data_IF_276791764090
#
_entry.id   IF_276791764090
#
_cell.length_a   1.000
_cell.length_b   1.000
_cell.length_c   1.000
_cell.angle_alpha   90.00
_cell.angle_beta   90.00
_cell.angle_gamma   90.00
#
_symmetry.space_group_name_H-M   'P 1'
#
loop_
_entity.id
_entity.type
_entity.pdbx_description
1 polymer ?
#
# COMPACT_ATOMS: atom_id res chain seq x y z
N UNK A 1 -16.15 -22.28 -22.64
CA UNK A 1 -16.31 -21.35 -22.83
C UNK A 1 -16.47 -20.74 -21.25
N UNK A 2 -17.32 -21.31 -20.43
CA UNK A 2 -18.22 -20.72 -19.08
C UNK A 2 -17.13 -21.02 -18.10
N UNK A 3 -16.44 -21.83 -17.71
CA UNK A 3 -15.37 -22.02 -16.82
C UNK A 3 -13.90 -21.06 -16.70
N UNK A 4 -14.14 -20.47 -18.20
CA UNK A 4 -13.12 -19.64 -18.41
C UNK A 4 -13.25 -17.87 -17.93
N UNK A 5 -14.64 -17.73 -17.93
CA UNK A 5 -14.99 -16.44 -17.50
C UNK A 5 -15.04 -16.32 -15.69
N UNK A 6 -15.88 -18.02 -15.50
CA UNK A 6 -15.33 -18.09 -13.98
C UNK A 6 -14.57 -17.72 -13.38
N UNK A 7 -13.15 -18.39 -13.89
CA UNK A 7 -11.85 -18.56 -13.13
C UNK A 7 -11.41 -16.89 -13.29
N UNK A 8 -11.48 -16.06 -14.59
CA UNK A 8 -11.15 -15.00 -14.53
C UNK A 8 -11.98 -13.88 -13.53
N UNK A 9 -13.33 -13.78 -13.54
CA UNK A 9 -14.43 -12.84 -12.23
C UNK A 9 -13.43 -13.79 -10.75
N UNK A 10 -13.02 -14.65 -10.22
CA UNK A 10 -12.48 -15.53 -8.89
C UNK A 10 -11.53 -14.69 -9.34
N UNK A 11 -10.07 -14.62 -10.11
CA UNK A 11 -9.28 -14.09 -10.28
C UNK A 11 -9.07 -12.71 -9.70
N UNK A 12 -9.68 -11.72 -10.63
CA UNK A 12 -9.95 -10.47 -10.45
C UNK A 12 -10.42 -10.03 -9.12
N UNK A 13 -11.40 -10.95 -8.42
CA UNK A 13 -11.90 -10.71 -6.92
C UNK A 13 -10.80 -10.69 -6.19
N UNK A 14 -10.02 -11.88 -6.45
CA UNK A 14 -9.08 -12.03 -5.30
C UNK A 14 -7.84 -10.92 -5.57
N UNK A 15 -7.04 -10.31 -6.50
CA UNK A 15 -6.42 -9.45 -7.03
C UNK A 15 -6.67 -7.81 -6.27
N UNK A 16 -8.26 -7.63 -6.24
CA UNK A 16 -8.90 -6.53 -5.82
C UNK A 16 -8.43 -6.55 -4.14
N UNK A 17 -8.73 -7.97 -3.80
CA UNK A 17 -8.96 -8.03 -2.12
C UNK A 17 -7.48 -7.43 -1.79
N UNK A 18 -6.22 -8.54 -2.46
CA UNK A 18 -5.06 -8.29 -2.21
C UNK A 18 -4.85 -6.67 -2.32
N UNK A 19 -5.16 -5.72 -3.38
CA UNK A 19 -5.03 -4.43 -3.38
C UNK A 19 -5.45 -3.65 -2.08
N UNK A 20 -6.69 -4.16 -1.74
CA UNK A 20 -7.37 -3.79 -0.43
C UNK A 20 -6.70 -3.85 0.98
N UNK A 21 -5.85 -4.87 1.09
CA UNK A 21 -5.20 -5.11 2.35
C UNK A 21 -4.11 -4.98 2.18
N UNK A 22 -3.09 -4.36 0.84
CA UNK A 22 -2.36 -3.84 0.58
C UNK A 22 -2.10 -1.90 1.37
N UNK A 23 -3.58 -1.49 0.55
CA UNK A 23 -3.79 -0.21 0.87
C UNK A 23 -3.75 -0.06 2.35
N UNK A 24 -4.63 -0.58 3.29
CA UNK A 24 -4.72 -1.01 4.52
C UNK A 24 -3.49 -0.95 5.13
N UNK A 25 -2.99 -1.59 4.93
CA UNK A 25 -1.51 -1.85 5.20
C UNK A 25 0.11 -0.69 5.35
N UNK A 26 -0.49 -0.14 3.87
CA UNK A 26 0.66 0.84 3.58
C UNK A 26 0.45 2.24 4.90
N UNK A 27 -1.10 2.46 4.70
CA UNK A 27 -2.01 3.45 5.47
C UNK A 27 -1.63 3.29 6.84
N UNK A 28 -1.50 1.59 7.50
CA UNK A 28 -0.94 1.65 8.78
C UNK A 28 0.60 1.76 9.31
N UNK A 29 1.18 1.67 8.35
CA UNK A 29 2.70 1.74 8.40
C UNK A 29 2.89 3.28 8.55
N UNK A 30 2.64 4.21 7.56
CA UNK A 30 2.23 5.50 7.83
C UNK A 30 2.02 6.15 9.18
N UNK A 31 0.65 5.65 9.54
CA UNK A 31 0.39 6.12 10.61
C UNK A 31 1.14 5.78 12.11
N UNK A 32 1.34 4.42 11.80
CA UNK A 32 1.99 3.94 13.12
C UNK A 32 3.49 4.29 13.15
N UNK A 33 4.25 4.25 12.06
CA UNK A 33 5.78 4.41 12.41
C UNK A 33 6.40 5.83 12.08
N UNK A 34 6.12 5.89 10.87
CA UNK A 34 6.53 7.40 9.55
C UNK A 34 6.03 8.35 10.04
N UNK A 35 4.54 8.66 10.45
CA UNK A 35 3.91 9.50 11.23
C UNK A 35 4.53 9.99 12.36
N UNK A 36 4.62 8.89 13.40
CA UNK A 36 5.07 9.29 14.84
C UNK A 36 6.53 9.98 14.91
N UNK A 37 7.68 9.30 13.81
CA UNK A 37 9.12 9.72 13.25
C UNK A 37 9.02 10.50 13.17
N UNK A 38 8.05 11.69 12.13
CA UNK A 38 8.44 12.82 11.61
C UNK A 38 7.68 14.13 12.58
N UNK A 39 6.45 13.66 13.66
CA UNK A 39 6.05 14.40 14.29
C UNK A 39 7.09 14.36 15.41
N UNK A 40 8.12 13.82 15.81
CA UNK A 40 9.60 13.91 16.45
C UNK A 40 10.19 15.07 15.92
N UNK A 41 10.69 14.62 14.66
CA UNK A 41 11.75 15.18 14.09
C UNK A 41 11.22 16.63 13.67
N UNK A 42 9.72 17.06 13.73
CA UNK A 42 9.50 18.44 13.50
C UNK A 42 9.63 19.52 14.70
N UNK A 43 9.61 18.51 16.36
CA UNK A 43 10.10 19.29 17.20
C UNK A 43 11.82 19.56 17.23
N UNK A 44 12.33 19.43 17.00
CA UNK A 44 13.96 19.13 16.77
C UNK A 44 14.92 20.16 16.85
N UNK A 45 15.65 20.60 17.51
CA UNK A 45 16.57 21.48 17.94
C UNK A 45 17.96 21.16 17.69
N UNK A 46 19.18 21.55 17.17
CA UNK A 46 20.52 21.61 17.88
C UNK A 46 20.70 20.81 19.30
N UNK A 47 20.01 21.24 20.02
CA UNK A 47 20.16 21.31 21.43
C UNK A 47 19.03 20.15 22.44
N UNK A 48 18.39 19.40 21.81
CA UNK A 48 17.30 19.10 22.27
C UNK A 48 16.93 17.30 21.29
N UNK A 49 17.80 17.54 20.61
CA UNK A 49 17.74 15.96 19.90
C UNK A 49 17.51 15.08 20.69
N UNK A 50 16.86 13.40 20.69
CA UNK A 50 16.95 13.02 21.67
C UNK A 50 17.89 11.71 21.12
N UNK A 51 18.89 10.94 22.17
CA UNK A 51 19.19 10.29 22.21
C UNK A 51 19.56 9.39 21.04
N UNK A 52 18.68 8.85 21.08
CA UNK A 52 18.68 7.97 20.21
C UNK A 52 17.84 7.92 18.80
N UNK A 53 18.65 9.28 18.27
CA UNK A 53 18.21 10.10 17.25
C UNK A 53 18.77 9.89 15.48
N UNK A 54 19.70 8.98 16.04
CA UNK A 54 20.44 7.75 15.17
C UNK A 54 19.76 7.16 14.71
N UNK A 55 19.47 6.09 15.33
CA UNK A 55 17.81 5.11 15.09
C UNK A 55 16.98 5.39 14.44
N UNK A 56 16.38 6.36 15.47
CA UNK A 56 14.96 7.27 13.93
C UNK A 56 15.62 7.42 12.59
N UNK A 57 16.72 7.82 12.72
CA UNK A 57 17.45 8.63 11.30
C UNK A 57 17.37 7.04 10.37
N UNK A 58 17.83 5.82 10.93
CA UNK A 58 17.77 4.66 10.55
C UNK A 58 16.68 3.96 9.90
N UNK A 59 15.65 3.97 11.09
CA UNK A 59 14.14 3.15 11.13
C UNK A 59 13.62 4.38 9.73
N UNK A 60 13.67 5.59 9.68
CA UNK A 60 12.30 6.30 8.95
C UNK A 60 12.71 5.96 7.62
N UNK A 61 13.73 5.73 6.36
CA UNK A 61 13.97 5.35 5.47
C UNK A 61 13.52 4.13 4.99
N UNK A 62 14.08 2.82 6.51
CA UNK A 62 13.41 1.62 6.40
C UNK A 62 11.83 1.34 5.97
N UNK A 63 11.02 2.17 6.63
CA UNK A 63 9.35 2.00 6.83
C UNK A 63 9.17 2.37 5.39
N UNK A 64 9.69 3.70 5.10
CA UNK A 64 9.25 4.07 3.74
C UNK A 64 10.04 3.58 2.68
N UNK A 65 10.45 3.05 2.73
CA UNK A 65 10.69 1.58 1.76
C UNK A 65 10.14 0.04 1.91
N UNK A 66 9.74 -0.32 3.16
CA UNK A 66 8.48 -0.84 3.23
C UNK A 66 6.71 -0.78 2.74
N UNK A 67 6.50 0.87 3.28
CA UNK A 67 5.36 1.57 2.72
C UNK A 67 5.71 1.55 0.97
N UNK A 68 6.34 1.96 0.48
CA UNK A 68 6.70 1.65 -0.94
C UNK A 68 6.57 0.57 -1.44
N UNK A 69 7.14 -0.49 -0.68
CA UNK A 69 6.74 -1.90 -1.31
C UNK A 69 5.14 -2.61 -1.26
N UNK A 70 4.91 -2.25 -0.44
CA UNK A 70 3.51 -2.74 0.13
C UNK A 70 2.75 -1.71 -1.14
N UNK A 71 2.66 -0.51 -1.07
CA UNK A 71 2.12 0.12 -1.90
C UNK A 71 2.51 -0.15 -3.13
N UNK A 72 3.43 -0.57 -3.77
CA UNK A 72 3.74 -1.13 -5.21
C UNK A 72 3.14 -2.17 -5.61
N UNK A 73 2.70 -3.34 -4.37
CA UNK A 73 2.31 -4.45 -4.72
C UNK A 73 0.69 -4.56 -5.02
N UNK A 74 0.37 -3.69 -4.15
CA UNK A 74 -1.03 -3.01 -3.94
C UNK A 74 -1.84 -2.38 -5.42
N UNK A 75 -1.01 -1.51 -5.78
CA UNK A 75 -1.09 -0.69 -7.68
C UNK A 75 -0.64 -1.91 -8.49
N UNK A 76 0.14 -3.01 -8.26
CA UNK A 76 0.13 -3.90 -9.24
C UNK A 76 -0.84 -5.09 -8.96
N UNK A 77 -1.33 -5.33 -7.70
CA UNK A 77 -2.53 -6.28 -7.95
C UNK A 77 -4.15 -5.73 -8.21
N UNK A 78 -4.04 -4.02 -8.12
CA UNK A 78 -5.68 -3.49 -8.62
C UNK A 78 -5.44 -3.76 -9.74
N UNK A 79 -4.04 -3.14 -10.87
CA UNK A 79 -4.26 -3.32 -12.58
C UNK A 79 -3.75 -4.12 -12.96
N UNK A 80 -3.64 -5.31 -12.36
CA UNK A 80 -3.53 -6.52 -13.16
C UNK A 80 -5.29 -6.99 -13.05
N UNK A 81 -6.07 -6.73 -11.45
CA UNK A 81 -7.94 -6.89 -11.48
C UNK A 81 -8.17 -6.34 -12.62
N UNK A 82 -8.21 -5.26 -12.92
CA UNK A 82 -8.62 -3.97 -13.63
C UNK A 82 -8.19 -5.25 -15.63
N UNK A 83 -7.20 -4.98 -15.49
CA UNK A 83 -6.43 -6.25 -16.71
C UNK A 83 -7.62 -7.72 -17.02
N UNK A 84 -7.91 -7.81 -16.16
CA UNK A 84 -8.25 -9.02 -16.15
C UNK A 84 -9.91 -9.27 -15.78
N UNK A 85 -10.52 -8.02 -15.08
CA UNK A 85 -11.88 -7.45 -15.21
C UNK A 85 -12.45 -7.66 -16.58
N UNK A 86 -13.63 -8.50 -16.99
CA UNK A 86 -14.64 -8.38 -18.02
C UNK A 86 -15.20 -6.60 -18.22
N UNK A 87 -15.25 -6.11 -19.31
CA UNK A 87 -15.82 -5.21 -19.93
C UNK A 87 -17.12 -5.76 -19.66
N UNK A 88 -18.30 -5.27 -19.03
CA UNK A 88 -19.74 -5.58 -18.51
C UNK A 88 -19.85 -4.68 -19.90
N UNK A 89 -20.40 -5.08 -20.87
CA UNK A 89 -21.14 -3.87 -22.01
C UNK A 89 -22.34 -3.77 -21.54
N UNK A 90 -22.83 -2.98 -20.92
CA UNK A 90 -23.75 -2.33 -20.93
C UNK A 90 -24.74 -2.22 -22.00
N UNK A 91 -25.51 -3.44 -22.20
CA UNK A 91 -26.49 -3.18 -23.38
C UNK A 91 -27.33 -1.80 -23.34
N UNK A 92 -27.15 -0.74 -23.82
CA UNK A 92 -28.34 0.77 -23.81
C UNK A 92 -28.55 -0.01 -24.56
N UNK A 93 -30.28 -0.56 -24.38
CA UNK A 93 -31.61 -0.63 -25.19
C UNK A 93 -32.08 0.72 -24.98
#
# INVERSE_FOLDING_TARGET
>A
MQTILIRRQRKSFWLTLVGLVCMILMWLIWALFIQPINQQIDTWTPVNAPSNWADLRYQWPFYHLVHLGIASLGMLALTLSLLLAKRVKWAVE
#
